data_IF_490654292860
#
_entry.id   IF_490654292860
#
_cell.length_a   1.000
_cell.length_b   1.000
_cell.length_c   1.000
_cell.angle_alpha   90.00
_cell.angle_beta   90.00
_cell.angle_gamma   90.00
#
_symmetry.space_group_name_H-M   'P 1'
#
loop_
_entity.id
_entity.type
_entity.pdbx_description
1 polymer ?
#
# COMPACT_ATOMS: atom_id res chain seq x y z
N UNK A 1 -20.01 -1.89 7.44
CA UNK A 1 -18.52 -1.70 7.34
C UNK A 1 -17.42 -2.98 6.51
N UNK A 2 -17.56 -2.75 5.27
CA UNK A 2 -17.22 -3.96 4.57
C UNK A 2 -15.13 -3.91 4.54
N UNK A 3 -14.36 -4.60 6.34
CA UNK A 3 -13.28 -4.28 5.54
C UNK A 3 -12.48 -4.73 4.31
N UNK A 4 -12.21 -4.09 3.72
CA UNK A 4 -11.73 -4.77 2.40
C UNK A 4 -9.98 -5.64 2.91
N UNK A 5 -10.27 -6.68 2.88
CA UNK A 5 -8.90 -7.32 3.22
C UNK A 5 -7.47 -6.73 2.89
N UNK A 6 -6.68 -6.30 3.71
CA UNK A 6 -5.58 -6.08 3.53
C UNK A 6 -4.70 -6.80 2.75
N UNK A 7 -4.00 -6.14 1.03
CA UNK A 7 -3.30 -7.04 0.60
C UNK A 7 -2.13 -7.25 1.20
N UNK A 8 -1.97 -8.93 0.92
CA UNK A 8 -0.72 -9.57 1.04
C UNK A 8 0.31 -9.36 0.33
N UNK A 9 1.39 -9.29 0.81
CA UNK A 9 2.10 -8.81 -0.13
C UNK A 9 2.38 -9.80 -1.33
N UNK A 10 2.39 -10.87 -1.29
CA UNK A 10 2.44 -12.39 -3.16
C UNK A 10 1.25 -11.28 -3.25
N UNK A 11 0.46 -10.55 -3.65
CA UNK A 11 -0.41 -9.77 -4.13
C UNK A 11 0.21 -8.62 -4.59
N UNK A 12 1.17 -8.26 -4.23
CA UNK A 12 1.61 -6.66 -4.64
C UNK A 12 2.78 -7.18 -5.19
N UNK A 13 2.61 -6.63 -6.50
CA UNK A 13 4.48 -6.45 -7.42
C UNK A 13 4.57 -5.32 -7.98
N UNK A 14 6.00 -5.09 -8.75
CA UNK A 14 6.37 -3.81 -9.60
C UNK A 14 5.49 -3.09 -10.82
N UNK A 15 5.25 -2.14 -10.74
CA UNK A 15 4.07 -1.84 -11.52
C UNK A 15 2.93 -1.88 -11.16
N UNK A 16 2.43 -2.36 -10.44
CA UNK A 16 1.33 -2.77 -10.12
C UNK A 16 0.39 -1.30 -9.52
N UNK A 17 -0.65 -1.09 -9.82
CA UNK A 17 -1.29 -0.15 -8.95
C UNK A 17 -2.53 -0.18 -7.83
N UNK A 18 -2.06 0.49 -6.83
CA UNK A 18 -2.11 0.68 -5.92
C UNK A 18 -3.27 1.89 -5.47
N UNK A 19 -3.77 1.58 -3.95
CA UNK A 19 -4.20 2.69 -3.23
C UNK A 19 -2.99 2.82 -1.73
N UNK A 20 -2.26 3.67 -1.30
CA UNK A 20 -1.68 3.65 -0.41
C UNK A 20 -1.88 4.70 0.98
N UNK A 21 -1.95 4.39 2.08
CA UNK A 21 -1.95 5.95 2.89
C UNK A 21 -0.40 5.72 3.62
N UNK A 22 -0.62 7.24 3.59
CA UNK A 22 1.20 7.73 3.97
C UNK A 22 0.83 7.92 5.48
N UNK A 23 2.23 8.02 5.80
CA UNK A 23 2.11 8.13 7.42
C UNK A 23 1.19 9.40 7.71
N UNK A 24 1.41 11.03 7.08
CA UNK A 24 0.57 11.96 7.30
C UNK A 24 -1.13 11.55 7.52
N UNK A 25 -1.12 10.72 6.53
CA UNK A 25 -2.76 10.57 6.23
C UNK A 25 -3.61 9.66 7.15
N UNK A 26 -2.62 8.83 7.69
CA UNK A 26 -3.08 7.50 8.88
C UNK A 26 -4.26 7.88 9.90
N UNK A 27 -3.99 9.44 9.89
CA UNK A 27 -5.36 9.94 11.02
C UNK A 27 -6.33 10.22 10.21
N UNK A 28 -6.65 10.48 8.71
CA UNK A 28 -7.66 11.11 7.91
C UNK A 28 -8.23 10.24 6.99
N UNK A 29 -7.34 8.89 6.82
CA UNK A 29 -7.82 7.88 6.12
C UNK A 29 -7.15 8.47 4.82
N UNK A 30 -6.75 9.37 3.96
CA UNK A 30 -6.50 9.72 2.54
C UNK A 30 -5.94 8.78 2.10
N UNK A 31 -5.74 7.94 0.85
CA UNK A 31 -5.51 7.07 0.14
C UNK A 31 -5.51 7.91 -1.16
N UNK A 32 -3.97 7.65 -1.41
CA UNK A 32 -3.27 8.02 -2.77
C UNK A 32 -2.40 6.98 -3.64
N UNK A 33 -3.72 7.62 -4.66
CA UNK A 33 -2.97 6.07 -6.04
C UNK A 33 -1.40 6.15 -6.72
N UNK A 34 -1.12 5.17 -6.61
CA UNK A 34 0.26 4.60 -7.72
C UNK A 34 0.44 4.10 -8.07
N UNK A 35 1.64 4.00 -8.88
CA UNK A 35 2.18 2.35 -8.94
C UNK A 35 3.54 2.15 -8.44
N UNK A 36 3.44 0.75 -7.94
CA UNK A 36 4.30 0.65 -6.83
C UNK A 36 5.88 0.31 -7.76
N UNK A 37 6.85 1.43 -7.07
CA UNK A 37 8.27 1.15 -7.63
C UNK A 37 9.25 0.07 -6.74
N UNK A 38 8.98 -0.43 -5.51
CA UNK A 38 9.91 -0.93 -4.31
C UNK A 38 9.05 -1.40 -3.72
N UNK A 39 8.81 -2.70 -3.09
CA UNK A 39 8.11 -3.08 -1.92
C UNK A 39 9.47 -3.19 -0.51
N UNK A 40 9.00 -2.46 0.58
CA UNK A 40 9.90 -2.34 1.69
C UNK A 40 9.69 -3.46 2.95
N UNK A 41 8.37 -4.01 2.53
CA UNK A 41 8.19 -5.18 3.54
C UNK A 41 8.51 -6.35 2.96
N UNK A 42 9.01 -7.37 4.14
CA UNK A 42 9.56 -8.94 3.84
C UNK A 42 8.44 -9.93 4.13
N UNK A 43 7.77 -9.59 4.97
CA UNK A 43 6.85 -9.94 5.87
C UNK A 43 5.64 -10.58 4.82
N UNK A 44 5.06 -11.45 4.62
CA UNK A 44 3.89 -12.32 3.45
C UNK A 44 2.37 -11.03 3.92
N UNK A 45 2.06 -11.00 5.37
CA UNK A 45 1.11 -10.18 6.20
C UNK A 45 1.88 -8.81 6.92
N UNK A 46 1.01 -8.43 7.09
CA UNK A 46 1.02 -6.80 7.90
C UNK A 46 -0.25 -6.29 8.69
N UNK A 47 -0.22 -6.53 9.70
CA UNK A 47 -1.71 -5.59 10.04
C UNK A 47 -2.13 -4.15 9.35
N UNK A 48 -1.24 -3.55 8.97
CA UNK A 48 -1.44 -2.00 8.44
C UNK A 48 -0.98 -2.13 7.11
N UNK A 49 -0.99 -3.10 6.06
CA UNK A 49 -0.55 -3.51 4.67
C UNK A 49 1.18 -3.17 4.54
N UNK A 50 1.07 -4.07 3.38
CA UNK A 50 2.54 -3.81 2.85
C UNK A 50 3.13 -2.43 2.97
N UNK A 51 4.29 -2.34 3.06
CA UNK A 51 5.01 -0.56 3.29
C UNK A 51 5.50 -1.17 1.34
N UNK A 52 5.21 -0.48 0.56
CA UNK A 52 5.68 0.20 -0.31
C UNK A 52 6.51 1.68 -0.65
N UNK A 53 7.39 2.28 -1.87
CA UNK A 53 7.28 3.54 -2.64
C UNK A 53 7.09 3.54 -4.11
N UNK A 54 6.34 4.45 -4.21
CA UNK A 54 4.98 4.59 -5.33
C UNK A 54 6.68 4.94 -6.50
N UNK A 55 6.35 5.00 -7.80
CA UNK A 55 6.56 5.63 -8.72
C UNK A 55 6.95 7.14 -9.10
N UNK A 56 6.40 7.67 -8.24
CA UNK A 56 6.11 9.10 -7.65
C UNK A 56 7.23 9.50 -6.73
N UNK A 57 7.64 8.50 -5.70
CA UNK A 57 8.72 8.57 -4.69
C UNK A 57 7.77 8.68 -3.16
N UNK A 58 6.20 8.75 -3.47
CA UNK A 58 5.12 8.55 -2.22
C UNK A 58 5.50 7.07 -1.23
N UNK A 59 5.81 7.08 -0.65
CA UNK A 59 5.55 6.27 0.26
C UNK A 59 5.09 5.36 1.93
N UNK A 60 4.10 4.94 1.70
CA UNK A 60 2.80 4.00 2.43
C UNK A 60 2.54 2.60 2.99
N UNK A 61 1.38 2.39 3.01
CA UNK A 61 0.88 0.66 3.47
C UNK A 61 0.08 0.76 2.46
N UNK A 62 0.05 -0.17 1.80
CA UNK A 62 -1.00 -0.41 0.71
C UNK A 62 -2.29 -0.97 1.19
N UNK A 63 -3.21 -0.27 1.07
CA UNK A 63 -4.81 -0.39 1.53
C UNK A 63 -5.55 -1.27 0.48
N UNK A 64 -5.93 -1.01 -0.75
CA UNK A 64 -6.44 -1.65 -1.77
C UNK A 64 -5.09 -1.78 -3.56
N UNK A 65 -5.51 -2.68 -3.68
CA UNK A 65 -5.00 -2.99 -5.31
C UNK A 65 -6.04 -2.37 -6.27
N UNK A 66 -5.77 -2.02 -7.02
CA UNK A 66 -7.01 -1.51 -8.55
C UNK A 66 -6.89 -2.60 -9.58
#
# INVERSE_FOLDING_TARGET
>A
MLLSDIPSRDKIKLGLSVNIVQKHDQRTGTLTEGKVKRILTSSNSHPHGIKVELLSGKIGRVQNII
#
